data_IF_150821200504
#
_entry.id   IF_150821200504
#
_cell.length_a   1.000
_cell.length_b   1.000
_cell.length_c   1.000
_cell.angle_alpha   90.00
_cell.angle_beta   90.00
_cell.angle_gamma   90.00
#
_symmetry.space_group_name_H-M   'P 1'
#
loop_
_entity.id
_entity.type
_entity.pdbx_description
1 polymer ?
#
# COMPACT_ATOMS: atom_id res chain seq x y z
N UNK A 1 -3.65 -10.45 26.81
CA UNK A 1 -4.11 -9.00 25.60
C UNK A 1 -3.39 -8.23 26.60
N UNK A 2 -1.69 -7.71 25.88
CA UNK A 2 -1.18 -6.66 26.68
C UNK A 2 -1.28 -5.24 25.51
N UNK A 3 -2.31 -4.72 26.26
CA UNK A 3 -2.26 -3.23 25.55
C UNK A 3 -1.04 -2.56 25.58
N UNK A 4 -0.65 -2.28 24.58
CA UNK A 4 0.38 -1.18 24.11
C UNK A 4 0.16 -0.17 24.88
N UNK A 5 0.26 0.38 26.22
CA UNK A 5 0.33 1.34 27.31
C UNK A 5 1.85 2.28 26.41
N UNK A 6 1.23 2.96 25.99
CA UNK A 6 2.05 4.04 25.25
C UNK A 6 2.13 5.29 26.26
N UNK A 7 3.10 5.03 27.44
CA UNK A 7 3.61 5.52 28.45
C UNK A 7 5.24 5.97 28.08
N UNK A 8 5.58 7.17 27.78
CA UNK A 8 6.27 7.77 27.32
C UNK A 8 6.18 9.20 27.44
N UNK A 9 6.94 10.27 28.11
CA UNK A 9 6.87 11.24 28.13
C UNK A 9 7.25 12.05 26.49
N UNK A 10 6.66 13.27 26.38
CA UNK A 10 7.02 14.06 24.77
C UNK A 10 8.50 14.02 24.39
N UNK A 11 9.25 13.72 25.86
CA UNK A 11 10.76 14.89 26.04
C UNK A 11 11.54 13.17 25.39
N UNK A 12 11.15 12.03 25.34
CA UNK A 12 12.00 10.75 25.59
C UNK A 12 11.79 10.26 24.27
N UNK A 13 13.05 10.19 23.10
CA UNK A 13 12.65 9.65 21.97
C UNK A 13 12.38 7.71 22.50
N UNK A 14 11.45 7.02 21.89
CA UNK A 14 11.28 6.02 22.24
C UNK A 14 12.17 4.96 21.99
N UNK A 15 13.29 4.44 22.65
CA UNK A 15 14.52 3.73 22.01
C UNK A 15 13.90 2.32 21.62
N UNK A 16 13.18 2.31 20.78
CA UNK A 16 13.10 0.47 20.51
C UNK A 16 14.51 0.51 19.66
N UNK A 17 15.05 -0.21 19.88
CA UNK A 17 16.64 -0.48 19.50
C UNK A 17 16.15 -1.53 18.96
N UNK A 18 16.95 -1.95 17.48
CA UNK A 18 16.07 -2.77 16.31
C UNK A 18 16.58 -4.30 16.99
N UNK A 19 17.52 -4.44 17.77
CA UNK A 19 17.80 -5.49 18.66
C UNK A 19 17.07 -5.96 19.47
N UNK A 20 15.97 -4.82 20.54
CA UNK A 20 15.08 -5.56 21.21
C UNK A 20 13.93 -6.00 20.07
N UNK A 21 13.55 -5.24 19.04
CA UNK A 21 12.59 -5.90 17.94
C UNK A 21 13.13 -7.04 17.81
N UNK A 22 13.78 -7.37 17.06
CA UNK A 22 14.55 -8.91 16.48
C UNK A 22 14.36 -9.89 17.41
N UNK A 23 15.11 -9.27 18.49
CA UNK A 23 14.92 -10.48 20.02
C UNK A 23 13.62 -10.82 20.18
N UNK A 24 12.37 -10.47 20.31
CA UNK A 24 11.29 -10.48 20.74
C UNK A 24 10.51 -10.90 19.56
N UNK A 25 10.89 -10.81 18.09
CA UNK A 25 10.57 -11.60 17.32
C UNK A 25 11.05 -13.30 16.78
N UNK A 26 12.43 -13.25 17.28
CA UNK A 26 13.20 -14.66 17.86
C UNK A 26 12.56 -15.21 18.77
N UNK A 27 11.92 -14.63 20.03
CA UNK A 27 11.48 -15.12 20.73
C UNK A 27 9.48 -15.92 20.27
N UNK A 28 9.24 -14.75 20.09
CA UNK A 28 7.47 -15.58 19.16
C UNK A 28 7.75 -16.58 18.23
N UNK A 29 9.31 -16.49 17.50
CA UNK A 29 9.17 -17.71 16.35
C UNK A 29 9.63 -18.74 17.05
N UNK A 30 10.55 -18.65 17.94
CA UNK A 30 10.87 -20.36 18.91
C UNK A 30 9.85 -20.92 19.56
N UNK A 31 8.81 -19.88 20.05
CA UNK A 31 7.30 -20.28 21.03
C UNK A 31 6.78 -20.73 19.78
N UNK A 32 6.24 -20.10 19.08
CA UNK A 32 5.57 -20.75 17.90
C UNK A 32 6.36 -22.16 17.75
N UNK A 33 7.33 -22.13 17.05
CA UNK A 33 8.07 -23.58 17.04
C UNK A 33 7.84 -25.06 18.35
N UNK A 34 8.15 -24.08 19.21
CA UNK A 34 7.90 -25.11 21.03
C UNK A 34 6.44 -25.54 21.28
N UNK A 35 5.32 -24.64 20.80
CA UNK A 35 3.70 -24.99 20.94
C UNK A 35 3.38 -25.81 19.29
N UNK A 36 4.26 -26.01 18.56
CA UNK A 36 3.53 -26.34 17.16
C UNK A 36 2.59 -25.70 16.24
N UNK A 37 2.52 -23.86 16.55
CA UNK A 37 1.02 -23.54 16.46
C UNK A 37 1.81 -22.53 15.51
N UNK A 38 1.69 -22.23 14.37
CA UNK A 38 2.03 -21.36 13.16
C UNK A 38 1.46 -19.99 13.82
N UNK A 39 0.20 -19.99 13.66
CA UNK A 39 -0.83 -18.85 14.26
C UNK A 39 -0.19 -17.76 15.04
N UNK A 40 0.71 -18.19 16.21
CA UNK A 40 1.72 -17.25 17.02
C UNK A 40 2.71 -15.89 16.52
N UNK A 41 2.90 -16.89 15.59
CA UNK A 41 3.96 -16.42 14.04
C UNK A 41 3.43 -15.22 13.54
N UNK A 42 2.12 -15.58 12.83
CA UNK A 42 1.45 -14.75 11.51
C UNK A 42 0.87 -13.53 12.59
N UNK A 43 0.27 -14.51 13.71
CA UNK A 43 -0.18 -13.26 14.54
C UNK A 43 0.51 -12.15 14.45
N UNK A 44 1.64 -11.86 15.26
CA UNK A 44 2.76 -10.92 15.62
C UNK A 44 3.49 -10.45 14.24
N UNK A 45 3.55 -11.39 12.88
CA UNK A 45 3.51 -11.02 11.35
C UNK A 45 2.65 -9.73 10.92
N UNK A 46 1.16 -10.13 11.51
CA UNK A 46 -0.17 -8.87 11.11
C UNK A 46 0.32 -7.81 11.99
N UNK A 47 0.58 -7.74 13.34
CA UNK A 47 0.54 -7.13 14.27
C UNK A 47 1.74 -5.31 13.71
N UNK A 48 2.92 -6.52 13.19
CA UNK A 48 4.25 -5.31 12.73
C UNK A 48 3.55 -5.16 10.88
N UNK A 49 2.18 -5.65 10.13
CA UNK A 49 1.95 -5.05 9.34
C UNK A 49 1.04 -3.84 9.79
N UNK A 50 -0.11 -3.91 10.79
CA UNK A 50 -0.82 -3.27 11.16
C UNK A 50 0.34 -1.89 11.51
N UNK A 51 1.19 -2.27 12.41
CA UNK A 51 2.13 -0.98 12.55
C UNK A 51 2.42 -0.41 11.53
N UNK A 52 3.65 -0.63 10.59
CA UNK A 52 4.12 -0.35 9.50
C UNK A 52 2.80 0.78 8.67
N UNK A 53 1.33 0.30 8.65
CA UNK A 53 0.88 0.79 7.68
C UNK A 53 0.28 1.95 8.75
N UNK A 54 -0.18 2.36 10.10
CA UNK A 54 -0.52 2.65 11.33
C UNK A 54 0.64 3.81 11.41
N UNK A 55 2.03 3.60 11.13
CA UNK A 55 2.45 4.47 11.35
C UNK A 55 3.22 5.75 10.14
N UNK A 56 2.97 4.87 8.83
CA UNK A 56 2.48 5.70 7.43
C UNK A 56 1.31 6.84 7.87
N UNK A 57 0.29 5.90 8.08
CA UNK A 57 -1.04 7.13 8.38
C UNK A 57 -0.70 8.57 9.72
N UNK A 58 0.00 7.98 10.72
CA UNK A 58 0.77 8.90 11.47
C UNK A 58 1.22 9.92 11.02
N UNK A 59 2.11 9.77 10.18
CA UNK A 59 3.35 10.63 9.49
C UNK A 59 2.84 11.41 8.57
N UNK A 60 1.46 11.05 7.93
CA UNK A 60 0.92 11.85 6.82
C UNK A 60 -0.18 12.58 7.44
N UNK A 61 -0.77 12.01 8.53
CA UNK A 61 -1.53 13.08 9.22
C UNK A 61 -0.84 14.46 9.92
N UNK A 62 0.73 14.32 10.09
CA UNK A 62 1.09 14.42 10.89
C UNK A 62 1.69 16.09 10.16
N UNK A 63 2.54 15.52 9.12
CA UNK A 63 2.96 16.45 7.83
C UNK A 63 1.83 16.94 7.25
N UNK A 64 0.72 16.72 6.62
CA UNK A 64 -0.35 17.87 6.40
C UNK A 64 -0.18 18.85 7.44
N UNK A 65 -1.16 18.16 9.09
CA UNK A 65 -1.00 19.53 9.67
C UNK A 65 0.09 20.29 9.97
N UNK A 66 1.14 20.00 9.92
CA UNK A 66 2.29 20.98 10.26
C UNK A 66 1.81 22.06 8.71
N UNK A 67 2.41 21.17 7.70
CA UNK A 67 2.67 22.40 6.38
C UNK A 67 1.08 23.47 6.94
N UNK A 68 -0.08 22.72 7.05
CA UNK A 68 -1.11 23.44 6.68
C UNK A 68 -1.16 24.80 7.92
N UNK A 69 -0.38 24.15 9.33
CA UNK A 69 -0.54 25.47 10.37
C UNK A 69 1.46 25.85 10.00
N UNK A 70 2.22 26.11 8.83
CA UNK A 70 3.75 26.01 8.95
C UNK A 70 3.81 27.21 8.95
N UNK A 71 2.86 28.74 8.74
CA UNK A 71 3.29 30.23 8.73
C UNK A 71 3.00 30.16 10.33
N UNK A 72 2.95 29.55 11.31
CA UNK A 72 2.47 29.22 12.90
C UNK A 72 3.47 29.64 13.50
N UNK A 73 4.67 28.70 12.82
CA UNK A 73 6.17 28.09 13.20
C UNK A 73 7.00 29.32 12.76
N UNK A 74 6.87 30.41 12.22
CA UNK A 74 7.79 31.94 11.73
C UNK A 74 9.03 31.34 11.79
N UNK A 75 9.02 30.25 10.71
CA UNK A 75 10.46 29.81 9.85
C UNK A 75 10.27 30.07 8.75
N UNK A 76 11.63 30.79 8.24
CA UNK A 76 11.24 31.93 6.79
C UNK A 76 11.80 30.47 5.69
N UNK A 77 12.15 29.35 6.62
CA UNK A 77 12.50 28.00 5.01
C UNK A 77 11.27 27.28 4.62
N UNK A 78 11.16 26.64 3.64
CA UNK A 78 10.50 26.09 3.07
C UNK A 78 10.06 24.71 3.98
N UNK A 79 8.86 24.41 4.01
CA UNK A 79 8.14 23.35 5.29
C UNK A 79 9.28 21.75 4.56
N UNK A 80 8.77 21.72 3.29
CA UNK A 80 9.44 20.29 2.98
C UNK A 80 11.31 20.43 2.77
N UNK A 81 12.11 21.22 3.16
CA UNK A 81 13.65 21.67 3.25
C UNK A 81 13.86 21.28 4.53
N UNK A 82 12.83 21.72 5.06
CA UNK A 82 13.24 21.54 6.97
C UNK A 82 12.96 20.18 7.13
N UNK A 83 11.96 19.50 6.79
CA UNK A 83 11.44 18.06 6.62
C UNK A 83 12.44 17.08 6.01
N UNK A 84 13.39 17.73 5.30
CA UNK A 84 14.40 16.84 4.29
C UNK A 84 15.96 17.29 4.84
N UNK A 85 15.84 18.13 5.88
CA UNK A 85 16.91 18.53 6.25
C UNK A 85 16.80 17.97 7.86
N UNK A 86 15.51 17.66 8.24
CA UNK A 86 15.67 17.00 9.60
C UNK A 86 15.31 15.06 9.65
N UNK A 87 14.12 15.24 8.89
CA UNK A 87 14.01 13.48 8.76
C UNK A 87 15.13 12.96 7.46
N UNK A 88 15.53 13.43 6.46
CA UNK A 88 16.06 13.06 5.32
C UNK A 88 14.68 12.97 4.48
N UNK A 89 13.85 13.03 4.37
CA UNK A 89 12.37 12.26 3.65
C UNK A 89 12.32 13.70 2.50
N UNK A 90 12.41 12.79 1.16
CA UNK A 90 12.52 13.90 0.28
C UNK A 90 11.31 14.52 -0.33
N UNK A 91 11.34 15.75 -0.57
CA UNK A 91 9.93 16.68 -0.81
C UNK A 91 9.12 16.02 -1.40
N UNK A 92 9.54 14.91 -2.58
CA UNK A 92 8.05 14.16 -3.28
C UNK A 92 7.50 13.39 -2.21
N UNK A 93 8.16 12.85 -1.09
CA UNK A 93 7.33 12.02 -0.63
C UNK A 93 7.06 12.37 0.30
N UNK A 94 7.13 13.26 1.20
CA UNK A 94 6.29 14.78 2.11
C UNK A 94 5.18 14.96 1.06
N UNK A 95 5.10 15.41 -0.28
CA UNK A 95 3.92 16.20 -0.94
C UNK A 95 2.93 14.83 -1.03
N UNK A 96 3.40 13.54 -1.18
CA UNK A 96 2.43 12.59 -1.24
C UNK A 96 1.70 12.01 -0.05
N UNK A 97 2.60 11.61 0.64
CA UNK A 97 1.84 11.79 2.17
C UNK A 97 0.87 13.11 2.77
N UNK A 98 1.07 14.30 2.39
CA UNK A 98 0.59 15.63 2.65
C UNK A 98 -0.74 15.16 1.54
N UNK A 99 -0.89 14.90 0.61
CA UNK A 99 -1.79 14.74 -0.51
C UNK A 99 -3.19 13.45 -0.03
N UNK A 100 -2.20 12.62 0.07
CA UNK A 100 -3.07 11.73 0.85
C UNK A 100 -3.90 12.00 1.62
N UNK A 101 -3.20 12.31 2.83
CA UNK A 101 -4.73 12.92 4.01
C UNK A 101 -5.31 13.77 4.34
N UNK A 102 -4.79 14.29 2.97
CA UNK A 102 -5.90 16.14 2.19
C UNK A 102 -7.16 15.38 2.19
N UNK A 103 -6.71 14.26 1.02
CA UNK A 103 -8.31 13.86 0.73
C UNK A 103 -9.16 13.45 1.81
N UNK A 104 -8.94 12.63 3.07
CA UNK A 104 -9.76 12.63 4.32
C UNK A 104 -10.33 13.72 5.20
N UNK A 105 -9.14 15.12 4.84
CA UNK A 105 -9.49 16.01 5.87
C UNK A 105 -10.30 16.71 4.86
N UNK A 106 -10.42 16.81 3.47
CA UNK A 106 -11.78 17.49 2.85
C UNK A 106 -13.22 16.76 2.64
N UNK A 107 -13.28 17.41 1.54
CA UNK A 107 -14.98 16.47 1.19
C UNK A 107 -14.69 15.55 0.36
N UNK A 108 -13.43 14.65 -0.03
CA UNK A 108 -13.14 14.64 -1.80
C UNK A 108 -13.64 13.41 -1.29
N UNK A 109 -13.67 11.83 -0.45
CA UNK A 109 -13.84 10.77 -0.22
C UNK A 109 -15.22 10.88 0.50
N UNK A 110 -16.21 9.88 -0.14
CA UNK A 110 -17.36 9.90 0.69
C UNK A 110 -17.35 9.25 1.97
N UNK A 111 -18.36 9.48 2.90
CA UNK A 111 -18.41 9.34 3.93
C UNK A 111 -18.25 7.43 4.23
N UNK A 112 -19.47 6.97 3.24
CA UNK A 112 -19.57 5.44 3.36
C UNK A 112 -18.34 4.80 3.01
N UNK A 113 -17.39 5.32 2.68
CA UNK A 113 -16.29 4.77 2.02
C UNK A 113 -14.75 5.38 2.88
N UNK A 114 -14.92 6.31 3.60
CA UNK A 114 -13.71 6.92 4.19
C UNK A 114 -13.27 5.51 4.84
N UNK A 115 -13.92 4.78 5.80
CA UNK A 115 -13.51 3.27 6.94
C UNK A 115 -12.67 2.71 6.34
N UNK A 116 -12.98 2.05 4.73
CA UNK A 116 -12.47 0.93 4.31
C UNK A 116 -11.09 1.29 3.68
N UNK A 117 -11.22 2.68 3.09
CA UNK A 117 -9.74 3.50 2.58
C UNK A 117 -8.69 3.71 3.19
N UNK A 118 -9.27 3.98 4.85
CA UNK A 118 -8.47 4.38 5.99
C UNK A 118 -7.47 2.64 5.93
N UNK A 119 -8.10 1.53 5.85
CA UNK A 119 -7.71 0.31 5.62
C UNK A 119 -6.50 -0.19 5.02
N UNK A 120 -6.52 0.64 4.23
CA UNK A 120 -5.67 0.05 2.90
C UNK A 120 -4.25 1.22 3.35
N UNK A 121 -2.43 0.25 2.88
CA UNK A 121 -1.58 1.35 2.78
C UNK A 121 -1.86 2.78 2.26
N UNK A 122 -1.33 3.42 2.76
CA UNK A 122 -0.85 4.73 1.88
C UNK A 122 -0.28 4.92 0.41
N UNK A 123 0.34 4.31 0.05
CA UNK A 123 0.83 3.82 -0.99
C UNK A 123 0.17 3.63 -2.36
N UNK A 124 -0.97 2.80 -1.98
CA UNK A 124 -1.84 2.24 -2.50
C UNK A 124 -3.37 3.65 -2.83
N UNK A 125 -2.93 4.86 -2.29
CA UNK A 125 -3.75 6.09 -1.90
C UNK A 125 -3.13 7.22 -2.88
N UNK A 126 -1.81 7.44 -2.92
CA UNK A 126 -1.27 8.19 -3.47
C UNK A 126 -1.77 8.01 -4.55
N UNK A 127 -2.01 7.03 -5.94
CA UNK A 127 -2.63 6.92 -7.31
C UNK A 127 -3.87 8.43 -7.06
N UNK A 128 -4.86 8.09 -6.24
CA UNK A 128 -5.69 8.66 -5.53
C UNK A 128 -6.05 10.13 -5.78
N UNK A 129 -4.83 10.14 -4.63
CA UNK A 129 -4.52 11.66 -4.52
C UNK A 129 -3.95 12.40 -5.15
N UNK A 130 -3.26 11.70 -6.12
CA UNK A 130 -2.24 12.61 -7.17
C UNK A 130 -3.44 12.89 -8.57
N UNK A 131 -4.45 12.00 -8.83
CA UNK A 131 -5.33 11.95 -9.75
C UNK A 131 -6.28 14.13 -9.21
N UNK A 132 -6.77 13.52 -8.43
CA UNK A 132 -7.47 14.37 -7.40
C UNK A 132 -6.62 16.05 -7.59
N UNK A 133 -5.46 15.84 -6.86
CA UNK A 133 -4.75 17.02 -7.38
C UNK A 133 -4.50 17.45 -8.85
N UNK A 134 -4.94 16.92 -9.52
CA UNK A 134 -4.28 17.10 -10.83
C UNK A 134 -5.81 17.51 -12.02
N UNK A 135 -6.73 17.46 -10.63
CA UNK A 135 -7.99 18.11 -11.20
C UNK A 135 -9.32 16.84 -11.94
N UNK A 136 -8.62 15.58 -11.86
CA UNK A 136 -9.66 14.72 -12.04
C UNK A 136 -10.89 14.36 -10.82
N UNK A 137 -11.98 14.25 -12.00
CA UNK A 137 -13.30 14.25 -10.40
C UNK A 137 -13.63 12.79 -10.50
N UNK A 138 -13.54 12.20 -9.41
CA UNK A 138 -14.37 10.96 -9.18
C UNK A 138 -15.50 10.37 -8.94
N UNK A 139 -16.36 9.93 -9.61
CA UNK A 139 -17.66 10.07 -9.51
C UNK A 139 -17.96 8.49 -8.46
N UNK A 140 -19.26 8.82 -7.56
CA UNK A 140 -19.51 7.69 -6.60
C UNK A 140 -19.30 6.55 -7.40
N UNK A 141 -19.88 6.11 -8.38
CA UNK A 141 -19.46 4.79 -8.77
C UNK A 141 -18.42 4.31 -8.52
N UNK A 142 -17.29 4.92 -9.33
CA UNK A 142 -15.52 4.67 -9.31
C UNK A 142 -14.86 4.79 -7.77
N UNK A 143 -15.63 5.30 -6.87
CA UNK A 143 -15.41 5.06 -5.46
C UNK A 143 -16.12 4.23 -5.26
N UNK A 144 -16.65 3.64 -5.29
CA UNK A 144 -16.53 1.83 -4.52
C UNK A 144 -16.16 1.08 -5.82
N UNK A 145 -15.72 0.83 -6.97
CA UNK A 145 -14.52 0.02 -7.96
C UNK A 145 -13.18 0.54 -7.20
N UNK A 146 -13.13 1.82 -6.85
CA UNK A 146 -11.51 2.13 -5.70
C UNK A 146 -11.42 1.39 -4.79
N UNK A 147 -12.91 1.12 -3.60
CA UNK A 147 -12.80 0.62 -2.52
C UNK A 147 -12.12 -0.61 -2.40
N UNK A 148 -13.32 -0.87 -3.51
CA UNK A 148 -13.57 -2.76 -3.41
C UNK A 148 -12.18 -3.56 -4.52
N UNK A 149 -11.49 -2.92 -4.99
CA UNK A 149 -9.81 -3.19 -5.43
C UNK A 149 -9.28 -3.89 -4.17
N UNK A 150 -8.60 -4.87 -4.22
CA UNK A 150 -7.87 -6.01 -3.75
C UNK A 150 -6.80 -5.63 -3.12
N UNK A 151 -5.74 -4.87 -4.64
CA UNK A 151 -4.78 -4.64 -4.12
C UNK A 151 -4.01 -3.22 -4.79
N UNK A 152 -3.35 -2.94 -5.24
CA UNK A 152 -2.39 -1.66 -5.51
C UNK A 152 -2.55 -2.28 -7.18
N UNK A 153 -2.31 -3.57 -7.89
CA UNK A 153 -2.75 -3.75 -8.82
C UNK A 153 -3.75 -3.59 -9.24
N UNK A 154 -5.37 -3.83 -9.25
CA UNK A 154 -6.34 -3.81 -9.21
C UNK A 154 -6.48 -2.10 -8.81
N UNK A 155 -6.25 -1.51 -8.37
CA UNK A 155 -6.60 -0.20 -7.52
C UNK A 155 -5.76 0.84 -9.05
N UNK A 156 -4.83 0.17 -9.64
CA UNK A 156 -4.03 1.14 -10.72
C UNK A 156 -5.14 1.18 -11.58
N UNK A 157 -5.40 -0.44 -12.11
CA UNK A 157 -6.20 0.05 -13.38
C UNK A 157 -7.25 0.48 -13.30
N UNK A 158 -8.51 0.42 -11.92
CA UNK A 158 -9.85 1.23 -11.76
C UNK A 158 -8.90 2.86 -11.54
N UNK A 159 -8.05 3.63 -11.28
CA UNK A 159 -7.47 4.28 -11.47
C UNK A 159 -7.19 4.95 -12.75
N UNK A 160 -6.61 4.46 -13.60
CA UNK A 160 -6.40 4.22 -14.72
C UNK A 160 -7.23 4.32 -16.02
N UNK A 161 -9.09 3.62 -15.87
CA UNK A 161 -9.92 3.69 -16.56
C UNK A 161 -10.34 5.06 -16.09
N UNK A 162 -10.75 5.59 -15.21
CA UNK A 162 -10.79 7.37 -14.81
C UNK A 162 -10.04 7.93 -14.98
N UNK A 163 -8.93 7.89 -15.20
CA UNK A 163 -8.25 8.90 -16.13
C UNK A 163 -8.16 8.85 -17.51
N UNK A 164 -9.31 7.97 -18.10
CA UNK A 164 -8.44 7.64 -19.67
C UNK A 164 -7.79 7.72 -20.03
N UNK A 165 -6.75 6.72 -19.43
CA UNK A 165 -5.11 6.64 -20.28
C UNK A 165 -5.19 5.30 -20.48
N UNK A 166 -5.35 5.25 -21.84
CA UNK A 166 -5.03 3.96 -22.54
C UNK A 166 -3.44 3.29 -22.17
N UNK A 167 -3.77 2.63 -22.12
CA UNK A 167 -2.36 1.24 -21.69
C UNK A 167 -1.58 1.91 -22.93
N UNK A 168 -0.06 2.20 -21.95
CA UNK A 168 0.98 2.82 -23.08
C UNK A 168 1.09 1.87 -24.10
N UNK A 169 1.23 1.84 -25.25
CA UNK A 169 1.24 1.23 -26.53
C UNK A 169 2.38 -0.21 -26.34
N UNK A 170 3.32 0.50 -25.71
CA UNK A 170 4.68 -0.79 -25.47
C UNK A 170 4.37 -1.46 -24.21
N UNK A 171 3.63 -1.59 -23.11
CA UNK A 171 3.65 -1.61 -22.20
C UNK A 171 3.49 -3.05 -22.57
N UNK A 172 4.01 -4.25 -21.91
CA UNK A 172 3.62 -5.90 -22.23
C UNK A 172 3.00 -5.84 -21.00
N UNK A 173 1.45 -6.74 -21.48
CA UNK A 173 1.01 -7.47 -20.33
C UNK A 173 0.46 -8.86 -20.99
N UNK A 174 0.77 -9.74 -19.70
CA UNK A 174 0.77 -11.02 -19.89
C UNK A 174 -0.84 -11.24 -18.98
N UNK A 175 -1.16 -12.19 -19.75
CA UNK A 175 -2.92 -13.09 -19.42
C UNK A 175 -2.69 -14.50 -19.97
N UNK A 176 -3.38 -14.98 -19.05
CA UNK A 176 -3.73 -16.32 -18.70
C UNK A 176 -5.17 -16.97 -18.77
N UNK A 177 -5.21 -17.37 -19.93
CA UNK A 177 -6.96 -18.56 -20.26
C UNK A 177 -6.94 -19.44 -18.88
N UNK A 178 -8.36 -20.12 -18.59
CA UNK A 178 -8.73 -20.63 -18.21
C UNK A 178 -8.08 -22.02 -18.10
N UNK A 179 -7.49 -22.27 -19.18
CA UNK A 179 -6.55 -23.62 -19.46
C UNK A 179 -5.09 -23.29 -18.51
N UNK A 180 -5.07 -22.27 -18.40
CA UNK A 180 -3.30 -21.87 -17.96
C UNK A 180 -2.25 -21.44 -19.12
N UNK A 181 -2.74 -21.05 -20.71
CA UNK A 181 -2.44 -20.58 -21.77
C UNK A 181 -1.65 -18.96 -21.26
N UNK A 182 -0.80 -18.94 -21.55
CA UNK A 182 -0.05 -17.30 -21.32
C UNK A 182 -0.03 -17.19 -22.56
N UNK A 183 -0.55 -15.68 -22.84
CA UNK A 183 -0.44 -14.44 -23.75
C UNK A 183 0.30 -13.42 -23.61
N UNK A 184 1.09 -12.32 -24.58
CA UNK A 184 1.89 -11.43 -23.94
C UNK A 184 0.45 -10.60 -25.51
N UNK A 185 -0.12 -9.61 -24.61
CA UNK A 185 -0.26 -8.18 -25.75
C UNK A 185 0.72 -7.36 -25.67
N UNK A 186 1.48 -6.87 -26.83
CA UNK A 186 2.24 -6.13 -27.37
C UNK A 186 1.72 -5.41 -28.01
N UNK A 187 1.81 -4.06 -28.19
CA UNK A 187 1.13 -3.47 -29.76
C UNK A 187 -0.13 -3.44 -30.18
N UNK A 188 -1.04 -4.06 -29.71
CA UNK A 188 -2.30 -4.50 -30.02
C UNK A 188 -2.39 -6.17 -30.93
N UNK A 189 -0.96 -6.71 -30.56
CA UNK A 189 -1.25 -8.22 -30.94
C UNK A 189 -0.91 -8.68 -29.89
N UNK A 190 -1.43 -10.20 -30.12
CA UNK A 190 -0.93 -11.34 -29.00
C UNK A 190 -0.16 -12.04 -29.93
N UNK A 191 0.49 -12.54 -28.41
CA UNK A 191 1.89 -13.52 -28.71
C UNK A 191 1.35 -14.25 -27.63
N UNK A 192 1.72 -15.77 -28.40
CA UNK A 192 1.86 -16.70 -27.46
C UNK A 192 3.27 -16.87 -26.70
N UNK A 193 3.06 -16.84 -25.32
CA UNK A 193 4.42 -16.79 -24.49
C UNK A 193 4.23 -18.19 -24.34
N UNK A 194 3.72 -19.10 -23.59
CA UNK A 194 3.76 -20.42 -23.02
C UNK A 194 2.40 -21.23 -22.38
N UNK A 195 2.80 -21.64 -21.37
CA UNK A 195 1.35 -22.84 -20.94
C UNK A 195 2.03 -22.81 -19.21
N UNK A 196 1.03 -22.61 -18.00
CA UNK A 196 0.87 -23.19 -16.65
C UNK A 196 0.10 -24.41 -16.94
N UNK A 197 0.79 -25.16 -16.11
CA UNK A 197 -0.45 -26.45 -15.39
C UNK A 197 -0.75 -26.04 -14.79
N UNK A 198 -1.96 -25.30 -14.67
CA UNK A 198 -3.20 -24.35 -13.65
C UNK A 198 -3.85 -25.61 -13.32
N UNK A 199 -4.19 -27.02 -13.16
CA UNK A 199 -4.81 -27.90 -13.25
C UNK A 199 -4.13 -29.76 -12.15
N UNK A 200 -2.90 -28.65 -11.94
CA UNK A 200 -2.11 -30.04 -11.45
C UNK A 200 -2.63 -30.20 -9.71
N UNK A 201 -2.73 -31.47 -9.57
CA UNK A 201 -3.75 -31.56 -7.80
C UNK A 201 -2.38 -31.69 -7.15
N UNK A 202 -0.68 -31.56 -7.90
CA UNK A 202 0.14 -31.51 -6.41
C UNK A 202 0.19 -30.33 -5.61
N UNK A 203 -0.22 -30.07 -4.95
CA UNK A 203 -0.01 -28.78 -3.97
C UNK A 203 0.96 -27.79 -3.52
N UNK A 204 2.07 -28.21 -3.79
CA UNK A 204 3.28 -27.78 -4.23
C UNK A 204 3.25 -26.72 -5.55
N UNK A 205 2.80 -26.94 -6.73
CA UNK A 205 2.90 -26.73 -8.03
C UNK A 205 1.38 -26.00 -7.72
N UNK A 206 0.42 -26.15 -7.34
CA UNK A 206 -0.16 -24.90 -7.13
C UNK A 206 0.16 -24.31 -6.60
N UNK A 207 1.02 -23.84 -5.23
CA UNK A 207 1.44 -22.86 -4.60
C UNK A 207 2.23 -22.36 -5.73
N UNK A 208 3.14 -22.88 -6.63
CA UNK A 208 4.27 -22.39 -6.99
C UNK A 208 3.72 -21.96 -8.29
N UNK A 209 2.45 -21.77 -8.70
CA UNK A 209 1.70 -21.56 -9.82
C UNK A 209 1.05 -20.43 -9.59
N UNK A 210 0.87 -20.38 -8.40
CA UNK A 210 -0.41 -18.83 -7.82
C UNK A 210 0.89 -17.92 -7.49
N UNK A 211 2.16 -17.84 -6.84
CA UNK A 211 3.17 -16.91 -6.88
C UNK A 211 3.61 -16.58 -7.89
N UNK A 212 3.92 -17.22 -8.98
CA UNK A 212 4.13 -16.80 -10.75
C UNK A 212 2.73 -15.97 -11.09
N UNK A 213 1.67 -16.40 -11.07
CA UNK A 213 0.76 -15.70 -11.40
C UNK A 213 1.06 -14.45 -10.21
N UNK A 214 0.67 -14.37 -9.48
CA UNK A 214 0.33 -12.77 -8.12
C UNK A 214 1.93 -11.76 -8.63
N UNK A 215 3.07 -12.31 -8.75
CA UNK A 215 4.15 -11.87 -8.37
C UNK A 215 4.17 -11.05 -9.97
N UNK A 216 4.71 -11.77 -10.88
CA UNK A 216 4.41 -11.47 -12.62
C UNK A 216 3.57 -10.59 -13.31
N UNK A 217 2.53 -10.17 -12.34
CA UNK A 217 1.67 -9.24 -12.86
C UNK A 217 0.88 -9.95 -13.99
N UNK A 218 0.41 -11.10 -13.84
CA UNK A 218 -0.43 -11.73 -14.81
C UNK A 218 -1.58 -11.79 -15.02
N UNK A 219 -2.80 -11.07 -15.82
CA UNK A 219 -4.45 -11.00 -15.95
C UNK A 219 -5.02 -12.32 -16.10
N UNK A 220 -5.65 -13.01 -15.30
CA UNK A 220 -6.41 -13.91 -15.50
C UNK A 220 -7.54 -13.43 -16.38
N UNK A 221 -7.69 -13.82 -17.56
CA UNK A 221 -9.03 -13.88 -18.19
C UNK A 221 -10.32 -14.71 -18.39
#
# INVERSE_FOLDING_TARGET
>A
MSDIVITSGLDQSIPISVDTVLDKVDTIFMQSLKEKDPYLALNEAKTVLQLANLSGWYLAKLLYLMEKNWTVYEIDDRFEDVVFSWMGLHRDTVSKYVKVWSLFAGTDVPESRKLQLLQRNIKDLIPIANAISQGYEIEDEDWEEISDAVDFNSLSEVMREIKGQEPRKNAMRIFMDNVGTLFVYHQDKEYFLGSLEVSDDNEIVKKAINRIIKNSGIIQK
#
